data_IF_442148198633
#
_entry.id   IF_442148198633
#
_cell.length_a   1.000
_cell.length_b   1.000
_cell.length_c   1.000
_cell.angle_alpha   90.00
_cell.angle_beta   90.00
_cell.angle_gamma   90.00
#
_symmetry.space_group_name_H-M   'P 1'
#
loop_
_entity.id
_entity.type
_entity.pdbx_description
1 polymer ?
#
# COMPACT_ATOMS: atom_id res chain seq x y z
N UNK A 1 -4.99 14.04 -0.04
CA UNK A 1 -6.39 13.81 0.68
C UNK A 1 -6.05 12.99 1.93
N UNK A 2 -7.18 12.83 3.10
CA UNK A 2 -7.60 12.45 3.98
C UNK A 2 -7.63 11.47 4.90
N UNK A 3 -7.49 10.58 3.74
CA UNK A 3 -7.97 8.91 3.98
C UNK A 3 -7.53 7.93 5.08
N UNK A 4 -7.68 7.57 5.91
CA UNK A 4 -7.04 6.58 7.02
C UNK A 4 -7.23 5.09 6.89
N UNK A 5 -8.57 4.58 6.13
CA UNK A 5 -8.80 3.65 5.92
C UNK A 5 -9.48 3.49 4.62
N UNK A 6 -9.57 2.02 4.40
CA UNK A 6 -10.60 2.08 3.25
C UNK A 6 -11.67 0.74 3.49
N UNK A 7 -12.50 0.33 3.53
CA UNK A 7 -13.68 -0.58 3.27
C UNK A 7 -14.19 -1.24 1.92
N UNK A 8 -13.74 -1.85 1.48
CA UNK A 8 -14.00 -2.63 0.21
C UNK A 8 -14.82 -3.81 -0.05
N UNK A 9 -16.00 -3.11 -0.08
CA UNK A 9 -17.17 -4.27 -0.17
C UNK A 9 -17.49 -5.09 -1.71
N UNK A 10 -17.71 -6.00 -1.81
CA UNK A 10 -18.53 -6.76 -2.73
C UNK A 10 -19.54 -7.22 -2.53
N UNK A 11 -20.54 -7.72 -3.86
CA UNK A 11 -22.12 -8.73 -3.45
C UNK A 11 -21.93 -10.00 -3.62
N UNK A 12 -21.79 -11.10 -2.56
CA UNK A 12 -21.87 -12.28 -3.10
C UNK A 12 -22.74 -13.08 -4.33
N UNK A 13 -23.62 -12.35 -4.38
CA UNK A 13 -24.92 -12.71 -5.34
C UNK A 13 -24.44 -12.46 -6.87
N UNK A 14 -23.50 -11.28 -6.85
CA UNK A 14 -23.37 -10.68 -8.00
C UNK A 14 -21.36 -10.70 -8.54
N UNK A 15 -21.22 -11.31 -9.22
CA UNK A 15 -19.77 -12.32 -9.40
C UNK A 15 -19.17 -10.83 -10.40
N UNK A 16 -19.61 -9.92 -10.78
CA UNK A 16 -18.84 -9.05 -11.32
C UNK A 16 -18.16 -7.52 -10.20
N UNK A 17 -18.95 -7.95 -8.92
CA UNK A 17 -18.60 -6.92 -8.10
C UNK A 17 -17.06 -7.26 -7.44
N UNK A 18 -17.03 -8.61 -7.40
CA UNK A 18 -15.95 -9.51 -7.01
C UNK A 18 -15.22 -9.18 -8.31
N UNK A 19 -15.04 -9.22 -9.34
CA UNK A 19 -14.30 -8.92 -10.49
C UNK A 19 -13.81 -7.84 -10.52
N UNK A 20 -14.39 -6.60 -10.17
CA UNK A 20 -13.60 -5.42 -10.04
C UNK A 20 -13.01 -5.23 -9.41
N UNK A 21 -13.26 -5.89 -7.64
CA UNK A 21 -11.83 -5.18 -7.00
C UNK A 21 -10.59 -5.17 -7.11
N UNK A 22 -9.71 -5.31 -7.98
CA UNK A 22 -8.32 -5.41 -8.58
C UNK A 22 -8.38 -3.79 -9.18
N UNK A 23 -9.63 -3.33 -9.96
CA UNK A 23 -9.78 -1.93 -10.32
C UNK A 23 -9.81 -1.27 -9.33
N UNK A 24 -10.32 -1.41 -8.27
CA UNK A 24 -10.97 -0.44 -7.41
C UNK A 24 -10.01 -0.27 -6.27
N UNK A 25 -8.90 -1.27 -6.02
CA UNK A 25 -7.72 -1.15 -5.30
C UNK A 25 -6.74 -1.02 -6.12
N UNK A 26 -6.22 -0.94 -7.30
CA UNK A 26 -5.40 -0.19 -8.26
C UNK A 26 -5.85 1.07 -8.07
N UNK A 27 -6.94 2.03 -7.98
CA UNK A 27 -7.35 2.92 -7.98
C UNK A 27 -7.10 3.76 -6.44
N UNK A 28 -7.24 2.90 -5.09
CA UNK A 28 -7.10 3.55 -4.19
C UNK A 28 -5.62 3.46 -4.03
N UNK A 29 -5.09 2.67 -4.25
CA UNK A 29 -3.40 2.46 -4.44
C UNK A 29 -2.86 4.04 -4.77
N UNK A 30 -3.37 4.36 -6.08
CA UNK A 30 -2.58 5.18 -6.58
C UNK A 30 -3.33 6.53 -5.92
N UNK A 31 -4.32 6.69 -5.62
CA UNK A 31 -4.61 8.03 -4.44
C UNK A 31 -4.03 7.98 -2.85
N UNK A 32 -3.54 7.10 -2.71
CA UNK A 32 -4.10 6.62 -1.32
C UNK A 32 -2.78 5.17 -1.13
N UNK A 33 -1.77 5.57 -1.48
CA UNK A 33 -0.77 3.94 -0.91
C UNK A 33 -0.59 4.06 0.55
N UNK A 34 -0.61 2.43 1.35
CA UNK A 34 -0.25 2.75 2.95
C UNK A 34 -1.22 2.00 3.44
N UNK A 35 -2.82 2.77 3.46
CA UNK A 35 -3.67 2.32 4.20
C UNK A 35 -4.29 1.22 4.41
N UNK A 36 -4.85 0.89 5.16
CA UNK A 36 -5.42 -0.40 5.66
C UNK A 36 -6.99 -0.92 4.41
N UNK A 37 -6.69 -1.79 4.33
CA UNK A 37 -8.01 -2.24 3.56
C UNK A 37 -8.47 -3.25 4.01
N UNK A 38 -9.91 -2.78 4.50
CA UNK A 38 -10.80 -4.13 5.07
C UNK A 38 -12.19 -4.46 4.04
N UNK A 39 -11.92 -5.70 3.65
CA UNK A 39 -12.56 -6.21 2.32
C UNK A 39 -13.89 -7.16 2.84
N UNK A 40 -14.54 -6.83 2.52
CA UNK A 40 -16.36 -7.27 2.76
C UNK A 40 -17.00 -8.14 1.42
N UNK A 41 -17.24 -9.70 1.35
CA UNK A 41 -18.10 -10.21 1.54
C UNK A 41 -19.90 -9.75 2.03
N UNK A 42 -20.40 -9.23 0.83
CA UNK A 42 -22.20 -8.91 1.68
C UNK A 42 -22.63 -9.46 1.18
N UNK A 43 -24.24 -9.74 1.72
CA UNK A 43 -25.48 -10.50 1.08
C UNK A 43 -24.98 -11.90 1.98
N UNK A 44 -24.63 -12.08 2.58
CA UNK A 44 -24.47 -13.42 2.72
C UNK A 44 -26.19 -14.05 3.56
N UNK A 45 -26.78 -13.09 3.54
CA UNK A 45 -28.24 -13.71 3.99
C UNK A 45 -28.71 -14.10 2.38
N UNK A 46 -28.58 -14.03 1.36
CA UNK A 46 -28.95 -14.53 -0.21
C UNK A 46 -28.46 -15.24 0.02
N UNK A 47 -27.04 -15.90 -0.08
CA UNK A 47 -26.40 -16.91 -0.29
C UNK A 47 -25.47 -17.36 0.83
N UNK A 48 -25.98 -17.94 2.17
CA UNK A 48 -25.02 -18.35 3.35
C UNK A 48 -23.93 -19.45 2.92
N UNK A 49 -24.19 -20.15 1.92
CA UNK A 49 -23.08 -20.99 1.48
C UNK A 49 -21.91 -20.40 0.96
N UNK A 50 -21.78 -19.50 0.86
CA UNK A 50 -20.50 -18.80 0.52
C UNK A 50 -19.42 -18.55 1.12
N UNK A 51 -20.27 -18.76 2.62
CA UNK A 51 -19.50 -18.23 3.79
C UNK A 51 -18.17 -19.70 4.02
N UNK A 52 -18.51 -20.97 3.20
CA UNK A 52 -17.71 -21.75 3.41
C UNK A 52 -17.09 -21.76 2.20
N UNK A 53 -16.60 -20.45 0.98
CA UNK A 53 -15.99 -20.22 -0.03
C UNK A 53 -14.54 -19.04 0.06
N UNK A 54 -13.57 -19.87 0.24
CA UNK A 54 -12.51 -18.61 -0.07
C UNK A 54 -12.40 -17.54 -1.28
N UNK A 55 -12.07 -16.45 -0.71
CA UNK A 55 -11.96 -15.17 -1.67
C UNK A 55 -10.40 -15.60 -2.01
N UNK A 56 -9.85 -15.43 -2.68
CA UNK A 56 -8.16 -15.49 -3.31
C UNK A 56 -7.34 -13.54 -2.90
N UNK A 57 -8.87 -12.76 -3.74
CA UNK A 57 -7.87 -11.53 -3.66
C UNK A 57 -7.75 -11.05 -2.39
N UNK A 58 -8.36 -10.81 -1.11
CA UNK A 58 -8.09 -10.31 -0.24
C UNK A 58 -6.88 -10.92 0.62
N UNK A 59 -7.24 -12.40 0.36
CA UNK A 59 -5.47 -12.89 1.04
C UNK A 59 -4.47 -12.59 0.02
N UNK A 60 -4.26 -12.41 -1.26
CA UNK A 60 -3.58 -12.01 -2.03
C UNK A 60 -2.60 -10.82 -1.72
N UNK A 61 -3.83 -9.81 -1.10
CA UNK A 61 -3.00 -8.88 -0.94
C UNK A 61 -3.16 -8.08 0.93
N UNK A 62 -3.30 -9.45 1.51
CA UNK A 62 -3.44 -9.44 3.10
C UNK A 62 -4.39 -8.39 3.82
N UNK A 63 -5.79 -8.41 2.95
CA UNK A 63 -6.42 -7.59 3.28
C UNK A 63 -7.44 -7.97 4.66
N UNK A 64 -7.47 -7.86 5.57
CA UNK A 64 -8.85 -8.02 6.53
C UNK A 64 -10.20 -8.24 5.91
N UNK A 65 -10.70 -9.67 6.18
CA UNK A 65 -11.75 -10.20 5.43
C UNK A 65 -13.23 -10.65 6.21
N UNK A 66 -14.02 -10.16 5.95
CA UNK A 66 -15.10 -10.51 6.46
C UNK A 66 -16.12 -10.26 5.65
N UNK A 67 -17.19 -11.49 6.30
CA UNK A 67 -18.63 -12.07 5.31
C UNK A 67 -19.61 -11.14 6.27
N UNK A 68 -20.50 -10.22 5.55
CA UNK A 68 -21.47 -9.90 5.66
C UNK A 68 -22.71 -9.68 5.32
N UNK A 69 -23.65 -9.44 6.24
CA UNK A 69 -25.01 -8.95 6.03
C UNK A 69 -25.39 -7.58 6.79
N UNK A 70 -25.24 -6.42 5.45
CA UNK A 70 -25.96 -5.47 6.34
C UNK A 70 -27.66 -5.02 6.27
N UNK A 71 -28.14 -5.99 5.71
CA UNK A 71 -29.73 -6.05 6.16
C UNK A 71 -29.95 -6.54 7.06
N UNK A 72 -29.31 -7.46 7.66
CA UNK A 72 -29.56 -8.36 8.53
C UNK A 72 -28.64 -7.81 10.30
N UNK A 73 -27.73 -7.10 9.87
CA UNK A 73 -26.59 -6.34 10.79
C UNK A 73 -25.27 -7.38 11.09
N UNK A 74 -25.41 -8.85 10.25
CA UNK A 74 -23.99 -9.66 10.37
C UNK A 74 -23.01 -8.94 10.23
N UNK A 75 -22.05 -9.79 11.17
CA UNK A 75 -20.58 -8.87 11.18
C UNK A 75 -20.62 -7.89 10.51
N UNK A 76 -21.36 -6.39 10.65
CA UNK A 76 -21.31 -4.78 10.01
C UNK A 76 -20.71 -4.28 11.61
N UNK A 77 -21.09 -4.34 12.41
CA UNK A 77 -20.53 -3.62 13.70
C UNK A 77 -19.02 -4.00 13.69
N UNK A 78 -18.63 -5.16 13.67
CA UNK A 78 -17.07 -6.30 13.57
C UNK A 78 -15.88 -5.29 12.36
N UNK A 79 -16.77 -5.41 11.74
CA UNK A 79 -16.06 -4.99 10.05
C UNK A 79 -15.85 -3.43 10.09
N UNK A 80 -16.63 -2.59 11.20
CA UNK A 80 -15.90 -1.30 10.76
C UNK A 80 -15.33 -1.16 12.27
N UNK A 81 -15.44 -1.88 13.38
CA UNK A 81 -14.58 -1.71 14.29
C UNK A 81 -12.80 -2.04 13.92
N UNK A 82 -12.92 -3.33 13.36
CA UNK A 82 -11.82 -3.61 12.71
C UNK A 82 -11.44 -2.26 11.90
N UNK A 83 -11.85 -1.72 10.79
CA UNK A 83 -11.34 -0.80 10.15
C UNK A 83 -11.36 0.44 10.85
N UNK A 84 -11.41 0.84 11.88
CA UNK A 84 -11.37 1.68 12.89
C UNK A 84 -9.90 1.65 13.96
N UNK A 85 -9.68 0.32 13.60
CA UNK A 85 -8.46 -0.22 14.91
C UNK A 85 -7.52 -0.22 13.96
N UNK A 86 -7.35 -0.73 12.90
CA UNK A 86 -6.14 -0.10 11.91
C UNK A 86 -5.89 1.18 11.41
N UNK A 87 -7.10 2.27 11.20
CA UNK A 87 -6.85 3.34 10.77
C UNK A 87 -6.11 4.15 12.21
N UNK A 88 -6.43 3.83 13.27
CA UNK A 88 -5.69 3.83 14.45
C UNK A 88 -4.50 3.83 14.45
N UNK A 89 -4.31 2.12 14.42
CA UNK A 89 -2.52 1.67 14.27
C UNK A 89 -1.92 2.64 13.24
N UNK A 90 -3.29 2.46 11.98
CA UNK A 90 -1.78 3.27 10.78
C UNK A 90 -1.71 5.15 10.98
N UNK A 91 -2.25 5.31 12.10
CA UNK A 91 -2.20 6.99 12.00
C UNK A 91 -1.29 7.27 13.28
N UNK A 92 -0.66 5.90 14.09
CA UNK A 92 0.25 6.25 14.98
C UNK A 92 1.79 5.76 14.74
N UNK A 93 1.69 5.19 12.94
CA UNK A 93 2.84 5.09 12.85
C UNK A 93 3.64 6.24 12.24
N UNK A 94 4.86 6.99 12.54
CA UNK A 94 5.42 7.70 12.04
C UNK A 94 5.28 8.11 10.97
N UNK A 95 5.17 9.45 10.28
CA UNK A 95 3.98 9.76 9.13
C UNK A 95 5.36 9.42 7.95
N UNK A 96 4.63 8.55 6.92
CA UNK A 96 4.81 8.11 5.48
C UNK A 96 5.94 9.69 5.05
N UNK A 97 5.49 10.56 5.23
CA UNK A 97 5.90 11.78 4.81
C UNK A 97 7.12 12.63 5.92
N UNK A 98 7.62 11.72 6.67
CA UNK A 98 8.42 11.57 7.63
C UNK A 98 9.73 10.74 7.30
N UNK A 99 9.53 9.22 7.03
CA UNK A 99 10.18 8.51 6.73
C UNK A 99 10.88 9.08 5.11
N UNK A 100 9.73 9.06 4.62
CA UNK A 100 10.17 9.32 2.95
C UNK A 100 10.92 10.53 2.64
N UNK A 101 10.80 11.52 3.67
CA UNK A 101 11.81 12.72 3.54
C UNK A 101 13.00 12.54 4.27
N UNK A 102 13.44 11.73 5.57
CA UNK A 102 14.69 11.08 5.45
C UNK A 102 15.42 10.21 4.94
N UNK A 103 14.37 9.18 4.57
CA UNK A 103 15.00 8.47 2.96
C UNK A 103 15.60 9.06 1.91
N UNK A 104 15.13 10.24 1.63
CA UNK A 104 14.93 11.47 0.81
C UNK A 104 16.74 12.31 0.75
N UNK A 105 16.76 12.42 2.29
CA UNK A 105 17.81 13.08 2.87
C UNK A 105 19.25 12.17 2.53
N UNK A 106 19.07 10.84 3.01
CA UNK A 106 19.83 9.96 3.22
C UNK A 106 20.64 9.70 1.99
N UNK A 107 19.44 9.24 0.84
CA UNK A 107 19.93 9.28 -0.40
C UNK A 107 20.43 10.52 -0.93
N UNK A 108 20.46 11.49 -0.89
CA UNK A 108 20.92 13.05 -1.68
C UNK A 108 22.21 12.97 -0.58
N UNK A 109 22.16 12.68 0.60
CA UNK A 109 23.99 13.02 1.26
C UNK A 109 24.52 11.86 1.05
N UNK A 110 24.47 10.88 0.50
CA UNK A 110 25.08 9.57 0.29
C UNK A 110 25.53 10.25 -1.61
N UNK A 111 24.60 10.56 -1.93
CA UNK A 111 25.02 11.37 -3.89
C UNK A 111 25.57 12.14 -4.06
N UNK A 112 25.95 13.53 -2.68
CA UNK A 112 26.95 14.42 -2.02
C UNK A 112 28.49 13.85 -2.01
N UNK A 113 28.46 13.08 -1.28
CA UNK A 113 29.21 12.19 -1.03
C UNK A 113 30.42 11.19 -1.82
N UNK A 114 29.59 10.86 -3.00
CA UNK A 114 29.81 10.44 -3.85
C UNK A 114 30.23 11.20 -5.34
N UNK A 115 29.46 12.59 -5.39
CA UNK A 115 30.02 13.41 -6.15
C UNK A 115 31.33 14.08 -5.31
N UNK A 116 31.84 14.70 -4.12
CA UNK A 116 32.79 15.09 -3.24
C UNK A 116 34.25 14.38 -3.21
N UNK A 117 34.36 12.86 -3.73
CA UNK A 117 35.44 12.20 -4.08
C UNK A 117 35.76 12.04 -5.21
N UNK A 118 35.46 12.51 -6.23
CA UNK A 118 35.81 11.92 -7.40
C UNK A 118 36.55 13.42 -8.34
N UNK A 119 37.29 14.61 -7.64
CA UNK A 119 38.06 15.36 -8.54
C UNK A 119 39.15 15.81 -7.83
N UNK A 120 40.23 14.67 -8.08
CA UNK A 120 41.92 14.42 -7.88
C UNK A 120 42.70 14.03 -8.39
N UNK A 121 42.77 13.75 -9.86
CA UNK A 121 43.97 13.70 -10.55
C UNK A 121 44.01 13.92 -12.05
N UNK A 122 44.42 15.13 -12.38
CA UNK A 122 45.19 15.56 -13.61
C UNK A 122 45.69 16.81 -13.45
N UNK A 123 47.08 16.45 -13.91
CA UNK A 123 47.81 17.25 -14.90
C UNK A 123 49.15 17.71 -13.42
N UNK A 124 50.42 17.07 -13.84
CA UNK A 124 51.48 17.70 -14.04
C UNK A 124 52.34 16.89 -15.51
N UNK A 125 52.90 17.24 -16.45
CA UNK A 125 53.49 18.30 -16.76
C UNK A 125 55.37 17.80 -16.90
N UNK A 126 55.53 17.21 -17.74
CA UNK A 126 56.10 18.27 -19.17
C UNK A 126 57.48 17.44 -20.12
N UNK A 127 57.65 17.33 -21.20
CA UNK A 127 58.65 17.80 -22.12
C UNK A 127 59.48 16.10 -22.11
N UNK A 128 59.62 15.78 -23.32
CA UNK A 128 60.56 15.89 -24.31
C UNK A 128 62.29 15.16 -24.48
N UNK A 129 62.94 14.79 -25.74
CA UNK A 129 64.04 14.44 -25.82
C UNK A 129 64.30 12.80 -25.74
N UNK A 130 65.28 12.27 -26.92
CA UNK A 130 65.60 12.58 -27.85
C UNK A 130 66.22 10.53 -28.61
N UNK A 131 66.64 10.93 -29.63
CA UNK A 131 66.62 9.28 -30.56
C UNK A 131 67.76 8.59 -29.75
N UNK A 132 68.06 7.11 -30.01
CA UNK A 132 68.74 6.31 -30.46
C UNK A 132 68.38 4.92 -30.70
#
# INVERSE_FOLDING_TARGET
HMAYACVMCFDVTRKQTYKNLPVWYKELREYRAGIPVVCIANKIDVDSKVTAKEFAFPKKHGMEFFYSSASDGTNVVSAFNMAIEKAYEYSLRPSDDFVDQVMGLINDTQSMRLKAGGGEAAENGEAAEEES
#
